data_IF_321651276017
#
_entry.id   IF_321651276017
#
_cell.length_a   1.000
_cell.length_b   1.000
_cell.length_c   1.000
_cell.angle_alpha   90.00
_cell.angle_beta   90.00
_cell.angle_gamma   90.00
#
_symmetry.space_group_name_H-M   'P 1'
#
loop_
_entity.id
_entity.type
_entity.pdbx_description
1 polymer ?
#
# COMPACT_ATOMS: atom_id res chain seq x y z
N UNK A 1 -27.46 35.19 -6.24
CA UNK A 1 -26.66 34.25 -7.11
C UNK A 1 -25.11 34.65 -6.62
N UNK A 2 -24.99 33.52 -5.61
CA UNK A 2 -23.43 33.23 -5.57
C UNK A 2 -22.62 31.90 -6.41
N UNK A 3 -21.47 32.58 -6.68
CA UNK A 3 -20.81 31.57 -7.34
C UNK A 3 -20.33 30.91 -6.34
N UNK A 4 -20.45 29.89 -6.72
CA UNK A 4 -19.57 28.26 -6.24
C UNK A 4 -17.96 28.38 -6.85
N UNK A 5 -17.37 28.64 -5.62
CA UNK A 5 -16.06 28.48 -5.94
C UNK A 5 -15.74 26.45 -6.26
N UNK A 6 -15.13 26.89 -7.53
CA UNK A 6 -15.16 25.46 -7.96
C UNK A 6 -13.32 25.09 -7.43
N UNK A 7 -14.15 24.00 -6.36
CA UNK A 7 -12.14 23.50 -5.89
C UNK A 7 -12.78 22.56 -7.25
N UNK A 8 -11.28 22.39 -8.15
CA UNK A 8 -11.22 21.40 -8.89
C UNK A 8 -11.33 20.07 -8.56
N UNK A 9 -12.61 19.59 -9.12
CA UNK A 9 -12.98 18.25 -9.24
C UNK A 9 -11.45 17.30 -10.03
N UNK A 10 -10.89 17.00 -9.24
CA UNK A 10 -9.94 15.47 -9.41
C UNK A 10 -10.73 14.30 -9.52
N UNK A 11 -11.24 13.75 -10.73
CA UNK A 11 -12.10 12.61 -10.89
C UNK A 11 -10.89 11.25 -10.32
N UNK A 12 -11.55 10.36 -9.06
CA UNK A 12 -11.35 9.22 -8.89
C UNK A 12 -10.46 8.67 -10.22
N UNK A 13 -9.24 8.79 -10.12
CA UNK A 13 -9.17 7.72 -11.20
C UNK A 13 -9.57 6.37 -11.74
N UNK A 14 -9.58 6.12 -12.61
CA UNK A 14 -10.86 4.69 -12.72
C UNK A 14 -10.14 3.36 -12.47
N UNK A 15 -8.97 3.85 -12.00
CA UNK A 15 -7.85 2.56 -11.31
C UNK A 15 -8.30 2.38 -10.05
N UNK A 16 -8.72 3.35 -8.66
CA UNK A 16 -9.17 3.26 -8.04
C UNK A 16 -10.12 2.29 -7.34
N UNK A 17 -10.95 2.47 -8.24
CA UNK A 17 -12.57 1.46 -8.15
C UNK A 17 -11.82 -0.24 -9.29
N UNK A 18 -10.59 0.00 -9.80
CA UNK A 18 -10.54 -1.35 -10.59
C UNK A 18 -9.58 -2.15 -9.59
N UNK A 19 -9.35 -1.57 -8.37
CA UNK A 19 -8.65 -2.28 -7.17
C UNK A 19 -9.55 -3.09 -6.79
N UNK A 20 -11.06 -3.05 -7.01
CA UNK A 20 -12.57 -3.48 -6.29
C UNK A 20 -12.86 -4.56 -6.74
N UNK A 21 -12.40 -4.77 -8.28
CA UNK A 21 -12.73 -5.98 -9.39
C UNK A 21 -11.74 -6.74 -9.42
N UNK A 22 -10.58 -6.87 -9.32
CA UNK A 22 -9.63 -7.66 -9.03
C UNK A 22 -9.11 -8.96 -7.90
N UNK A 23 -9.64 -8.14 -7.09
CA UNK A 23 -9.91 -9.43 -6.25
C UNK A 23 -11.29 -10.20 -6.07
N UNK A 24 -12.35 -10.40 -6.95
CA UNK A 24 -12.93 -10.75 -7.06
C UNK A 24 -13.49 -12.04 -8.05
N UNK A 25 -12.26 -12.02 -9.32
CA UNK A 25 -12.14 -13.13 -10.21
C UNK A 25 -10.63 -14.06 -10.42
N UNK A 26 -10.19 -15.07 -9.84
CA UNK A 26 -9.22 -16.27 -9.83
C UNK A 26 -9.99 -16.74 -10.77
N UNK A 27 -9.63 -16.83 -11.73
CA UNK A 27 -9.52 -17.76 -12.79
C UNK A 27 -8.23 -17.85 -13.64
N UNK A 28 -7.99 -19.62 -13.96
CA UNK A 28 -6.67 -19.39 -14.66
C UNK A 28 -7.10 -19.38 -16.11
N UNK A 29 -6.17 -18.48 -17.05
CA UNK A 29 -6.10 -18.96 -18.44
C UNK A 29 -4.42 -18.86 -18.45
N UNK A 30 -4.18 -20.36 -18.66
CA UNK A 30 -3.14 -21.10 -19.59
C UNK A 30 -3.51 -20.16 -21.09
N UNK A 31 -2.51 -19.06 -21.87
CA UNK A 31 -1.96 -19.41 -23.17
C UNK A 31 -0.94 -18.44 -23.57
N UNK A 32 0.57 -18.83 -24.02
CA UNK A 32 1.30 -18.18 -23.98
C UNK A 32 1.23 -17.49 -25.51
N UNK A 33 1.39 -16.59 -25.12
CA UNK A 33 1.93 -15.59 -26.88
C UNK A 33 3.14 -15.02 -26.11
N UNK A 34 3.90 -14.72 -26.59
CA UNK A 34 5.56 -13.85 -26.70
C UNK A 34 4.64 -12.85 -27.52
N UNK A 35 4.49 -11.86 -26.57
CA UNK A 35 4.20 -10.42 -27.20
C UNK A 35 6.04 -9.96 -26.61
N UNK A 36 7.00 -9.59 -27.56
CA UNK A 36 7.90 -9.15 -27.00
C UNK A 36 8.04 -7.39 -27.05
N UNK A 37 7.36 -7.02 -25.10
CA UNK A 37 7.15 -5.45 -25.01
C UNK A 37 8.32 -5.38 -24.42
N UNK A 38 9.23 -4.18 -25.24
CA UNK A 38 10.38 -3.90 -24.70
C UNK A 38 9.69 -2.63 -24.15
N UNK A 39 9.91 -2.39 -22.85
CA UNK A 39 9.53 -1.64 -22.03
C UNK A 39 11.49 -0.99 -21.97
N UNK A 40 12.00 0.25 -22.60
CA UNK A 40 12.82 0.93 -22.81
C UNK A 40 13.25 1.29 -21.37
N UNK A 41 12.51 1.45 -20.44
CA UNK A 41 12.60 2.41 -19.27
C UNK A 41 12.79 1.31 -18.37
N UNK A 42 13.93 0.76 -18.29
CA UNK A 42 15.02 0.81 -17.15
C UNK A 42 16.02 1.73 -16.92
N UNK A 43 15.50 2.94 -16.42
CA UNK A 43 15.63 3.65 -15.53
C UNK A 43 16.54 3.47 -14.79
N UNK A 44 17.81 2.56 -15.15
CA UNK A 44 19.31 2.65 -14.47
C UNK A 44 19.75 3.90 -14.85
N UNK A 45 20.70 4.47 -13.28
CA UNK A 45 21.30 4.81 -13.35
C UNK A 45 23.09 4.99 -14.01
N UNK A 46 22.51 3.88 -15.38
CA UNK A 46 23.97 3.79 -15.78
C UNK A 46 23.64 3.01 -17.23
N UNK A 47 23.07 3.46 -17.93
CA UNK A 47 22.81 3.66 -19.35
C UNK A 47 23.43 5.32 -20.17
N UNK A 48 24.19 6.09 -19.20
CA UNK A 48 25.22 6.76 -19.78
C UNK A 48 25.59 6.01 -21.09
N UNK A 49 25.04 6.08 -22.55
CA UNK A 49 25.35 5.62 -23.84
C UNK A 49 27.06 5.61 -23.38
N UNK A 50 27.63 4.67 -23.22
CA UNK A 50 29.32 4.58 -23.24
C UNK A 50 30.39 5.40 -24.27
N UNK A 51 29.67 6.39 -24.17
CA UNK A 51 30.16 7.78 -24.68
C UNK A 51 30.32 8.86 -23.96
N UNK A 52 29.30 9.27 -22.75
CA UNK A 52 30.06 10.03 -22.05
C UNK A 52 30.51 9.55 -20.62
N UNK A 53 32.12 9.82 -20.77
CA UNK A 53 32.75 9.37 -19.35
C UNK A 53 32.13 10.25 -18.05
N UNK A 54 31.85 9.41 -17.32
CA UNK A 54 31.20 9.98 -15.73
C UNK A 54 32.50 10.09 -15.48
N UNK A 55 32.51 11.20 -15.24
CA UNK A 55 33.80 12.00 -13.91
C UNK A 55 34.02 11.03 -13.29
N UNK A 56 35.46 10.28 -13.57
CA UNK A 56 35.74 9.07 -12.63
C UNK A 56 35.58 9.66 -11.21
N UNK A 57 35.36 10.33 -11.20
CA UNK A 57 35.13 11.10 -8.94
C UNK A 57 34.12 10.61 -8.72
N UNK A 58 33.05 10.30 -9.16
CA UNK A 58 31.70 10.56 -9.07
C UNK A 58 31.35 8.84 -9.25
N UNK A 59 32.47 8.23 -10.00
CA UNK A 59 31.74 6.24 -9.55
C UNK A 59 32.27 5.68 -8.41
N UNK A 60 33.20 6.80 -8.10
CA UNK A 60 34.08 6.33 -6.29
C UNK A 60 32.71 6.48 -5.33
N UNK A 61 32.02 7.42 -5.31
CA UNK A 61 31.04 7.40 -4.60
C UNK A 61 29.75 6.41 -4.45
N UNK A 62 30.16 5.47 -5.44
CA UNK A 62 28.88 4.56 -5.74
C UNK A 62 29.13 3.36 -4.63
N UNK A 63 28.83 3.22 -3.82
CA UNK A 63 29.12 1.92 -2.67
C UNK A 63 27.92 0.91 -3.43
N UNK A 64 26.64 0.88 -3.60
CA UNK A 64 26.02 -0.23 -4.47
C UNK A 64 25.60 0.12 -5.39
N UNK A 65 26.38 -1.05 -6.60
CA UNK A 65 26.20 -0.72 -7.84
C UNK A 65 24.54 -1.35 -8.31
N UNK A 66 24.02 -0.62 -9.29
CA UNK A 66 23.39 -1.05 -10.17
C UNK A 66 23.78 -2.51 -11.06
N UNK A 67 22.67 -3.99 -11.01
CA UNK A 67 22.84 -4.94 -11.77
C UNK A 67 22.64 -4.28 -13.25
N UNK A 68 23.36 -5.57 -13.97
CA UNK A 68 23.08 -5.46 -15.15
C UNK A 68 21.94 -5.26 -15.61
N UNK A 69 21.25 -5.40 -16.76
CA UNK A 69 19.56 -5.51 -17.11
C UNK A 69 19.73 -6.10 -18.34
N UNK A 70 20.83 -6.59 -19.10
CA UNK A 70 21.04 -7.80 -19.72
C UNK A 70 20.84 -9.25 -18.92
N UNK A 71 19.68 -10.31 -20.30
CA UNK A 71 19.92 -11.33 -19.79
C UNK A 71 18.36 -12.02 -19.60
N UNK A 72 17.73 -12.90 -19.22
CA UNK A 72 16.25 -12.97 -18.59
C UNK A 72 16.10 -13.26 -17.08
N UNK A 73 14.39 -13.13 -16.60
CA UNK A 73 14.49 -12.55 -15.79
C UNK A 73 15.06 -13.30 -14.19
N UNK A 74 15.23 -14.69 -14.59
CA UNK A 74 15.84 -15.42 -13.40
C UNK A 74 17.86 -15.35 -13.72
N UNK A 75 17.85 -14.90 -14.65
CA UNK A 75 19.23 -13.88 -14.57
C UNK A 75 19.97 -13.06 -13.85
N UNK A 76 18.60 -11.95 -13.89
CA UNK A 76 18.71 -10.66 -13.22
C UNK A 76 18.35 -10.86 -12.06
N UNK A 77 17.67 -11.61 -11.29
CA UNK A 77 17.46 -12.00 -9.76
C UNK A 77 18.71 -13.08 -9.52
N UNK A 78 19.23 -13.80 -9.78
CA UNK A 78 20.89 -14.31 -9.47
C UNK A 78 21.40 -13.82 -8.37
N UNK A 79 21.51 -14.38 -7.69
CA UNK A 79 22.24 -14.11 -6.11
C UNK A 79 23.55 -14.52 -6.34
N UNK A 80 24.73 -13.25 -6.65
CA UNK A 80 26.14 -13.21 -6.50
C UNK A 80 26.44 -13.32 -5.00
N UNK A 81 27.54 -14.62 -5.07
CA UNK A 81 27.89 -15.33 -3.66
C UNK A 81 28.89 -13.88 -2.76
N UNK A 82 28.64 -12.80 -2.87
CA UNK A 82 29.83 -11.88 -1.74
C UNK A 82 29.31 -10.42 -2.16
N UNK A 83 28.67 -9.64 -3.87
CA UNK A 83 28.39 -8.55 -3.42
C UNK A 83 26.92 -8.18 -3.87
N UNK A 84 26.59 -7.63 -2.75
CA UNK A 84 25.22 -6.31 -2.98
C UNK A 84 24.95 -5.88 -3.90
N UNK A 85 24.32 -6.00 -4.46
CA UNK A 85 23.68 -5.15 -6.08
C UNK A 85 22.32 -4.82 -5.72
N UNK A 86 22.14 -3.68 -6.55
CA UNK A 86 20.90 -3.12 -6.53
C UNK A 86 20.34 -3.26 -8.01
N UNK A 87 18.98 -4.19 -7.64
CA UNK A 87 17.66 -3.91 -9.41
C UNK A 87 16.89 -3.07 -9.52
N UNK A 88 16.28 -2.67 -10.36
CA UNK A 88 15.23 -2.05 -10.27
C UNK A 88 14.65 -2.04 -11.74
N UNK A 89 12.63 -2.48 -11.05
CA UNK A 89 12.28 -3.10 -12.18
C UNK A 89 11.07 -2.06 -12.18
N UNK A 90 10.56 -1.90 -12.83
CA UNK A 90 9.04 -1.35 -12.83
C UNK A 90 8.07 -2.29 -12.64
N UNK A 91 6.56 -1.50 -12.03
CA UNK A 91 5.37 -2.45 -11.63
C UNK A 91 5.13 -3.78 -12.30
N UNK A 92 5.10 -3.43 -13.79
CA UNK A 92 4.84 -4.12 -14.82
C UNK A 92 5.40 -5.68 -14.45
N UNK A 93 6.68 -4.93 -14.49
CA UNK A 93 7.75 -6.09 -14.82
C UNK A 93 7.97 -6.57 -13.30
N UNK A 94 7.56 -6.62 -12.46
CA UNK A 94 7.37 -6.94 -10.57
C UNK A 94 6.33 -7.95 -10.99
N UNK A 95 5.07 -6.83 -11.07
CA UNK A 95 4.08 -7.93 -11.74
C UNK A 95 4.70 -9.20 -12.15
N UNK A 96 5.06 -9.32 -13.35
CA UNK A 96 5.38 -10.61 -14.14
C UNK A 96 6.19 -11.29 -13.78
N UNK A 97 7.06 -10.58 -12.50
CA UNK A 97 8.26 -11.35 -12.28
C UNK A 97 7.73 -12.48 -10.40
N UNK A 98 6.34 -11.42 -10.22
CA UNK A 98 5.82 -12.24 -8.90
C UNK A 98 4.75 -13.52 -9.83
N UNK A 99 4.81 -13.83 -10.45
CA UNK A 99 3.72 -14.37 -10.98
C UNK A 99 4.88 -15.50 -11.23
N UNK A 100 6.02 -15.67 -11.86
CA UNK A 100 7.02 -16.72 -12.51
C UNK A 100 8.01 -16.98 -11.64
N UNK A 101 8.50 -16.18 -10.48
CA UNK A 101 10.03 -15.79 -10.24
C UNK A 101 9.62 -15.56 -8.71
N UNK A 102 8.74 -15.66 -8.03
CA UNK A 102 8.19 -15.35 -6.85
C UNK A 102 9.48 -15.45 -5.75
N UNK A 103 9.89 -16.71 -5.95
CA UNK A 103 10.86 -17.86 -4.81
C UNK A 103 12.03 -16.77 -5.00
N UNK A 104 12.39 -16.47 -6.38
CA UNK A 104 14.12 -16.22 -6.77
C UNK A 104 13.73 -14.39 -6.48
N UNK A 105 12.82 -13.38 -6.47
CA UNK A 105 12.39 -11.97 -6.15
C UNK A 105 12.94 -12.59 -4.39
N UNK A 106 12.63 -13.17 -3.48
CA UNK A 106 12.27 -13.18 -2.28
C UNK A 106 14.06 -13.68 -2.23
N UNK A 107 14.60 -14.66 -2.33
CA UNK A 107 15.78 -14.87 -2.32
C UNK A 107 16.90 -13.60 -3.13
N UNK A 108 16.88 -12.63 -3.74
CA UNK A 108 17.07 -11.65 -3.98
C UNK A 108 16.98 -10.70 -2.87
N UNK A 109 16.08 -10.39 -3.01
CA UNK A 109 15.98 -9.28 -1.30
C UNK A 109 16.47 -9.38 -0.27
N UNK A 110 16.69 -10.43 0.26
CA UNK A 110 17.15 -10.89 1.31
C UNK A 110 18.44 -10.77 1.27
N UNK A 111 19.65 -10.73 0.00
CA UNK A 111 20.86 -10.25 -0.24
C UNK A 111 20.94 -8.98 -0.54
N UNK A 112 20.43 -8.69 -1.51
CA UNK A 112 20.30 -7.36 -3.04
C UNK A 112 19.27 -6.30 -2.28
N UNK A 113 19.38 -5.45 -2.90
CA UNK A 113 18.38 -4.22 -2.55
C UNK A 113 17.26 -3.94 -4.40
N UNK A 114 15.98 -3.79 -4.24
CA UNK A 114 15.06 -4.31 -4.92
C UNK A 114 14.60 -2.83 -5.04
N UNK A 115 14.60 -2.17 -6.16
CA UNK A 115 13.88 -0.67 -6.20
C UNK A 115 12.67 -1.10 -7.29
N UNK A 116 11.46 -0.71 -6.95
CA UNK A 116 10.64 -0.72 -7.64
C UNK A 116 9.94 0.68 -8.46
N UNK A 117 9.43 1.42 -9.22
CA UNK A 117 9.23 2.52 -9.65
C UNK A 117 7.41 2.41 -10.53
N UNK A 118 6.98 3.00 -10.18
CA UNK A 118 5.87 3.91 -11.49
C UNK A 118 6.12 3.46 -12.69
N UNK A 119 5.32 2.87 -13.83
CA UNK A 119 5.52 2.94 -15.16
C UNK A 119 5.25 4.19 -16.40
N UNK A 120 6.05 3.66 -16.63
CA UNK A 120 5.94 5.55 -17.70
C UNK A 120 4.82 5.75 -18.18
N UNK A 121 3.49 5.17 -18.82
CA UNK A 121 2.13 5.18 -18.71
C UNK A 121 1.25 5.90 -17.88
N UNK A 122 1.87 5.96 -16.73
CA UNK A 122 1.40 6.79 -15.82
C UNK A 122 1.20 8.11 -15.38
N UNK A 123 0.95 8.63 -17.12
CA UNK A 123 1.75 10.69 -17.28
C UNK A 123 0.77 11.15 -16.26
N UNK A 124 -0.34 11.08 -15.54
CA UNK A 124 -1.10 11.54 -14.61
C UNK A 124 -0.86 11.68 -13.61
N UNK A 125 0.60 11.11 -12.86
CA UNK A 125 1.31 10.63 -11.83
C UNK A 125 0.97 9.70 -10.97
N UNK A 126 0.08 8.76 -11.29
CA UNK A 126 -0.87 8.08 -10.23
C UNK A 126 0.23 6.72 -9.43
N UNK A 127 -0.46 5.97 -8.48
CA UNK A 127 0.89 5.59 -8.16
C UNK A 127 -0.07 3.89 -7.94
N UNK A 128 0.87 2.88 -8.18
CA UNK A 128 0.57 1.69 -7.92
C UNK A 128 0.50 1.39 -6.58
N UNK A 129 -0.29 -0.24 -6.18
CA UNK A 129 0.07 -0.43 -5.26
C UNK A 129 0.68 -1.16 -4.26
N UNK A 130 1.33 -0.80 -3.65
CA UNK A 130 2.64 -1.00 -3.00
C UNK A 130 3.06 -2.35 -2.51
N UNK A 131 1.73 -2.43 -1.43
CA UNK A 131 2.04 -4.24 -0.99
C UNK A 131 2.20 -5.40 -1.75
N UNK A 132 2.49 -5.28 -3.29
CA UNK A 132 2.95 -6.18 -3.90
C UNK A 132 4.27 -6.57 -4.11
N UNK A 133 5.19 -5.15 -3.66
CA UNK A 133 6.56 -5.17 -3.58
C UNK A 133 7.25 -5.52 -2.40
N UNK A 134 6.38 -5.49 -1.54
CA UNK A 134 6.71 -5.70 0.32
C UNK A 134 6.62 -6.79 0.49
N UNK A 135 5.56 -7.92 0.25
CA UNK A 135 5.11 -9.13 0.04
C UNK A 135 6.41 -9.91 -0.76
N UNK A 136 7.08 -9.51 -1.65
CA UNK A 136 8.41 -9.93 -2.33
C UNK A 136 9.23 -9.31 -1.50
N UNK A 137 9.86 -8.70 -0.19
CA UNK A 137 10.50 -7.66 0.44
C UNK A 137 11.40 -6.90 -0.46
N UNK A 138 10.86 -6.24 -1.38
CA UNK A 138 11.31 -4.72 -2.33
C UNK A 138 11.27 -3.93 -0.98
N UNK A 139 12.56 -3.42 -0.36
CA UNK A 139 13.05 -2.14 0.01
C UNK A 139 12.60 -0.75 -0.43
N UNK A 140 13.08 -0.79 -1.70
CA UNK A 140 13.15 0.51 -2.26
C UNK A 140 11.54 1.06 -3.28
N UNK A 141 10.06 1.34 -2.52
CA UNK A 141 8.60 0.67 -3.57
C UNK A 141 9.03 2.25 -3.91
N UNK A 142 9.10 3.29 -4.66
CA UNK A 142 8.97 4.76 -5.21
C UNK A 142 7.67 4.93 -5.16
N UNK A 143 7.65 6.14 -4.75
CA UNK A 143 5.96 6.85 -5.46
C UNK A 143 5.98 8.22 -5.99
N UNK A 144 5.15 8.52 -6.75
CA UNK A 144 5.03 9.86 -6.78
C UNK A 144 4.14 10.68 -5.67
N UNK A 145 5.08 11.28 -5.01
CA UNK A 145 4.59 11.77 -3.82
C UNK A 145 3.55 13.12 -4.02
N UNK A 146 3.56 13.64 -4.84
CA UNK A 146 3.03 14.91 -5.40
C UNK A 146 1.19 14.80 -5.36
N UNK A 147 1.01 13.65 -5.26
CA UNK A 147 -0.61 13.64 -5.48
C UNK A 147 -0.91 12.97 -4.11
N UNK A 148 -2.28 12.39 -3.96
CA UNK A 148 -2.92 11.79 -3.09
C UNK A 148 -3.92 10.61 -3.53
N UNK A 149 -4.00 9.59 -2.47
CA UNK A 149 -5.05 8.61 -2.69
C UNK A 149 -4.09 7.43 -1.82
N UNK A 150 -5.03 6.21 -2.30
CA UNK A 150 -4.52 5.20 -1.11
C UNK A 150 -3.77 4.41 -1.58
N UNK A 151 -2.71 4.92 -2.48
CA UNK A 151 -1.18 4.11 -2.58
C UNK A 151 -0.66 4.49 -1.77
N UNK A 152 -0.65 6.16 -1.39
CA UNK A 152 0.41 6.67 -0.44
C UNK A 152 -0.56 6.71 0.73
N UNK A 153 -1.37 6.58 1.21
CA UNK A 153 -2.36 6.44 2.76
C UNK A 153 -1.47 5.15 3.39
N UNK A 154 -1.03 3.76 2.44
CA UNK A 154 -0.56 2.77 2.39
C UNK A 154 0.56 2.78 2.86
N UNK A 155 1.35 3.85 2.08
CA UNK A 155 2.77 4.26 2.15
C UNK A 155 2.93 4.56 3.39
N UNK A 156 2.30 6.18 3.48
CA UNK A 156 2.22 6.65 5.12
C UNK A 156 2.11 5.93 6.11
N UNK A 157 0.73 5.08 5.95
CA UNK A 157 0.84 4.04 7.19
C UNK A 157 1.88 3.16 7.40
N UNK A 158 2.49 2.70 6.86
CA UNK A 158 3.20 1.02 7.01
C UNK A 158 4.80 2.29 7.61
N UNK A 159 5.07 3.10 7.15
CA UNK A 159 5.96 4.53 7.67
C UNK A 159 5.71 4.33 8.71
N UNK A 160 4.55 4.80 9.39
CA UNK A 160 4.56 5.53 10.97
C UNK A 160 5.12 4.39 11.63
N UNK A 161 5.33 3.07 11.50
CA UNK A 161 5.91 1.94 11.96
C UNK A 161 7.50 2.60 12.62
N UNK A 162 7.79 2.26 13.44
CA UNK A 162 9.67 2.30 13.73
C UNK A 162 9.86 3.82 14.14
N UNK A 163 8.75 4.32 14.76
CA UNK A 163 8.68 6.17 14.92
C UNK A 163 8.67 6.78 13.98
N UNK A 164 8.76 6.66 12.79
CA UNK A 164 8.51 7.52 11.58
C UNK A 164 9.82 7.54 10.98
N UNK A 165 10.70 7.21 11.21
CA UNK A 165 11.95 7.27 10.45
C UNK A 165 12.52 6.97 9.70
N UNK A 166 11.45 6.37 8.58
CA UNK A 166 11.71 5.74 7.03
C UNK A 166 12.16 4.27 7.01
N UNK A 167 12.70 3.88 7.34
CA UNK A 167 13.24 2.24 7.49
C UNK A 167 12.00 1.43 8.27
N UNK A 168 12.03 0.55 8.05
CA UNK A 168 11.12 -0.64 8.63
C UNK A 168 11.53 -1.69 8.38
N UNK A 169 11.63 -2.77 9.55
CA UNK A 169 12.43 -4.23 9.37
C UNK A 169 11.38 -4.85 8.66
N UNK A 170 11.94 -5.45 7.81
CA UNK A 170 11.55 -7.12 7.16
C UNK A 170 10.78 -7.99 8.19
N UNK A 171 10.20 -8.77 8.19
CA UNK A 171 9.43 -9.97 8.32
C UNK A 171 10.56 -10.90 8.95
N UNK A 172 10.97 -11.76 9.54
CA UNK A 172 11.95 -12.77 9.81
C UNK A 172 12.32 -13.41 8.62
N UNK A 173 11.17 -13.94 8.18
CA UNK A 173 11.13 -14.74 7.10
C UNK A 173 11.08 -13.84 5.62
N UNK A 174 11.18 -13.13 5.31
CA UNK A 174 11.79 -11.80 4.47
C UNK A 174 13.50 -11.53 4.20
N UNK A 175 14.20 -12.12 5.77
CA UNK A 175 15.29 -12.03 5.90
C UNK A 175 16.06 -12.86 5.69
N UNK A 176 15.71 -14.05 6.83
CA UNK A 176 16.39 -15.39 6.90
C UNK A 176 16.35 -16.41 5.78
N UNK A 177 17.39 -17.30 5.41
CA UNK A 177 17.10 -18.15 4.20
C UNK A 177 16.00 -19.47 4.93
N UNK A 178 15.67 -20.64 4.87
CA UNK A 178 14.45 -20.96 5.29
C UNK A 178 15.47 -22.60 5.71
N UNK A 179 15.53 -23.64 6.32
CA UNK A 179 15.70 -24.54 6.01
C UNK A 179 15.68 -25.34 4.78
N UNK A 180 16.91 -25.68 3.92
CA UNK A 180 16.93 -26.34 2.71
C UNK A 180 16.62 -25.57 1.49
N UNK A 181 16.77 -24.17 2.10
CA UNK A 181 16.18 -23.23 0.68
C UNK A 181 14.89 -23.16 0.96
N UNK A 182 13.88 -23.53 1.57
CA UNK A 182 12.69 -22.87 1.67
C UNK A 182 12.60 -21.16 2.03
N UNK A 183 11.93 -20.59 0.89
CA UNK A 183 11.91 -19.37 1.25
C UNK A 183 9.98 -18.79 1.22
N UNK A 184 9.79 -17.79 1.77
CA UNK A 184 8.30 -17.39 1.89
C UNK A 184 7.80 -17.17 0.80
N UNK A 185 6.31 -18.21 0.41
CA UNK A 185 5.31 -17.53 -0.70
C UNK A 185 4.52 -17.26 -0.60
N UNK A 186 3.92 -15.77 -0.47
CA UNK A 186 3.06 -14.75 -0.82
C UNK A 186 1.85 -15.47 -1.13
N UNK A 187 1.68 -16.65 -1.87
CA UNK A 187 0.76 -17.33 -2.74
C UNK A 187 0.02 -18.22 -1.72
N UNK A 188 0.60 -18.63 -1.25
CA UNK A 188 0.85 -20.45 -0.48
C UNK A 188 -0.34 -19.70 0.69
N UNK A 189 -1.77 -20.41 1.21
CA UNK A 189 -2.51 -20.78 2.05
C UNK A 189 -1.48 -21.05 2.77
N UNK A 190 -1.55 -19.68 4.04
CA UNK A 190 -1.07 -20.48 5.60
C UNK A 190 -2.48 -20.71 6.66
N UNK A 191 -2.05 -21.21 7.46
CA UNK A 191 -2.59 -21.55 9.05
C UNK A 191 -2.92 -20.03 9.51
N UNK A 192 -4.04 -19.16 10.02
CA UNK A 192 -4.38 -18.64 10.53
C UNK A 192 -3.69 -18.08 11.55
N UNK A 193 -2.74 -17.23 12.02
CA UNK A 193 -1.59 -16.65 12.92
C UNK A 193 -2.18 -16.37 14.54
N UNK A 194 -3.27 -14.93 13.42
CA UNK A 194 -3.63 -14.08 14.70
C UNK A 194 -5.00 -14.06 14.17
N UNK A 195 -5.87 -13.40 15.27
CA UNK A 195 -7.17 -12.81 15.01
C UNK A 195 -7.99 -11.51 15.41
N UNK A 196 -7.90 -10.69 14.30
CA UNK A 196 -7.84 -9.29 14.95
C UNK A 196 -9.15 -8.43 15.03
N UNK A 197 -9.66 -8.37 16.22
CA UNK A 197 -11.23 -7.80 16.33
C UNK A 197 -11.11 -6.02 16.44
N UNK A 198 -11.55 -5.29 15.75
CA UNK A 198 -11.59 -3.67 15.21
C UNK A 198 -13.61 -3.96 15.89
N UNK A 199 -13.31 -3.15 16.90
CA UNK A 199 -14.63 -2.39 17.01
C UNK A 199 -14.56 -0.84 17.02
N UNK A 200 -15.87 -0.68 16.48
CA UNK A 200 -15.52 0.96 15.80
C UNK A 200 -16.86 1.81 16.43
N UNK A 201 -16.68 2.08 17.82
CA UNK A 201 -17.34 2.47 18.60
C UNK A 201 -17.90 4.35 18.22
N UNK A 202 -17.65 4.72 17.56
CA UNK A 202 -17.94 6.31 17.42
C UNK A 202 -17.02 7.56 16.43
N UNK A 203 -17.29 8.33 15.94
CA UNK A 203 -16.27 9.56 15.65
C UNK A 203 -16.98 10.74 15.95
N UNK A 204 -15.88 11.66 16.03
CA UNK A 204 -16.01 12.96 16.89
C UNK A 204 -15.42 13.90 15.84
N UNK A 205 -15.70 14.87 16.32
CA UNK A 205 -14.46 16.28 15.46
C UNK A 205 -14.69 16.74 14.19
N UNK A 206 -15.81 16.08 13.60
CA UNK A 206 -15.58 16.89 11.79
C UNK A 206 -16.51 17.96 11.75
N UNK A 207 -17.64 18.74 12.85
CA UNK A 207 -18.05 20.28 13.16
C UNK A 207 -17.06 21.21 13.60
N UNK A 208 -15.77 20.50 13.72
CA UNK A 208 -14.73 21.56 14.26
C UNK A 208 -13.74 22.28 13.03
N UNK A 209 -13.63 20.67 12.34
CA UNK A 209 -12.44 21.25 11.36
C UNK A 209 -13.25 21.61 9.59
N UNK A 210 -14.83 21.25 9.90
CA UNK A 210 -15.49 21.10 7.93
C UNK A 210 -16.22 22.21 8.47
N UNK A 211 -16.78 22.77 7.45
CA UNK A 211 -17.47 23.93 7.44
C UNK A 211 -18.83 23.52 7.80
N UNK A 212 -20.17 23.29 7.85
CA UNK A 212 -21.94 22.98 7.95
C UNK A 212 -21.98 22.74 6.91
N UNK A 213 -21.68 22.94 5.63
CA UNK A 213 -22.05 22.78 4.09
C UNK A 213 -20.55 21.67 3.38
N UNK A 214 -20.38 21.19 3.90
CA UNK A 214 -19.10 20.55 3.28
C UNK A 214 -19.10 19.20 2.88
N UNK A 215 -19.88 18.64 3.66
CA UNK A 215 -20.42 17.51 3.06
C UNK A 215 -21.62 17.61 2.18
N UNK A 216 -22.55 17.81 3.41
CA UNK A 216 -24.07 18.20 3.00
C UNK A 216 -24.49 19.40 3.11
N UNK A 217 -25.13 20.37 1.49
CA UNK A 217 -25.46 21.18 1.60
C UNK A 217 -26.61 21.95 2.59
N UNK A 218 -27.75 21.28 2.99
CA UNK A 218 -29.08 21.32 3.44
C UNK A 218 -29.10 20.28 4.98
N UNK A 219 -28.37 19.50 4.79
CA UNK A 219 -28.30 18.51 6.18
C UNK A 219 -27.00 18.26 6.91
N UNK A 220 -27.53 17.46 8.28
CA UNK A 220 -26.06 17.54 8.49
C UNK A 220 -25.60 15.51 7.74
N UNK A 221 -23.99 15.47 8.30
CA UNK A 221 -23.76 14.48 7.17
C UNK A 221 -24.16 13.19 7.40
N UNK A 222 -23.96 12.03 6.90
CA UNK A 222 -24.62 10.80 6.78
C UNK A 222 -23.81 9.52 6.71
N UNK A 223 -22.91 9.84 7.86
CA UNK A 223 -20.97 9.15 8.17
C UNK A 223 -21.47 7.84 8.09
N UNK A 224 -20.38 6.76 7.63
CA UNK A 224 -20.11 5.31 7.41
C UNK A 224 -18.85 4.79 7.52
N UNK A 225 -18.03 3.78 8.10
CA UNK A 225 -16.66 3.59 8.38
C UNK A 225 -16.32 2.33 7.63
N UNK A 226 -15.68 2.40 6.82
CA UNK A 226 -14.79 1.60 5.82
C UNK A 226 -13.53 0.76 6.66
N UNK A 227 -13.71 -0.61 7.20
CA UNK A 227 -12.47 -1.46 7.94
C UNK A 227 -12.22 -2.16 6.91
N UNK A 228 -10.91 -1.92 6.78
CA UNK A 228 -10.16 -3.08 5.47
C UNK A 228 -8.91 -3.54 6.32
N UNK A 229 -8.54 -4.87 5.38
CA UNK A 229 -7.05 -5.07 5.93
C UNK A 229 -6.70 -5.36 4.12
N UNK A 230 -5.20 -4.73 4.22
CA UNK A 230 -4.39 -4.51 3.12
C UNK A 230 -3.23 -5.92 3.45
N UNK A 231 -2.86 -6.58 2.61
CA UNK A 231 -1.62 -7.52 2.68
C UNK A 231 -1.86 -8.72 1.99
N UNK A 232 -1.05 -10.54 2.40
CA UNK A 232 -1.45 -10.94 1.43
C UNK A 232 -2.68 -11.21 1.11
N UNK A 233 -3.07 -11.89 -0.24
CA UNK A 233 -4.39 -11.89 -0.99
C UNK A 233 -4.84 -12.34 0.67
N UNK A 234 -4.95 -14.03 0.84
CA UNK A 234 -5.65 -14.14 1.88
C UNK A 234 -5.82 -13.55 3.03
N UNK A 235 -5.32 -12.72 3.14
CA UNK A 235 -5.16 -11.71 4.52
C UNK A 235 -6.46 -10.58 3.84
N UNK A 236 -6.88 -9.90 3.14
CA UNK A 236 -7.39 -9.05 2.13
C UNK A 236 -9.08 -9.00 2.92
N UNK A 237 -9.41 -8.15 3.59
CA UNK A 237 -10.85 -8.18 3.84
C UNK A 237 -11.39 -7.00 3.82
N UNK A 238 -12.82 -6.65 3.51
CA UNK A 238 -13.14 -5.18 2.72
C UNK A 238 -14.43 -5.36 3.80
N UNK A 239 -14.69 -4.49 5.04
CA UNK A 239 -15.98 -4.45 6.01
C UNK A 239 -16.01 -2.94 6.04
N UNK A 240 -17.81 -2.76 6.27
CA UNK A 240 -18.01 -1.25 6.58
C UNK A 240 -19.49 -1.50 7.69
N UNK A 241 -19.34 -0.12 8.40
CA UNK A 241 -20.27 -0.01 9.17
C UNK A 241 -21.46 0.36 8.48
N UNK A 242 -23.42 0.24 9.35
CA UNK A 242 -24.15 1.02 8.56
C UNK A 242 -23.70 2.69 8.51
N UNK A 243 -24.53 3.20 7.99
CA UNK A 243 -24.80 4.28 7.46
C UNK A 243 -25.63 5.25 9.19
N UNK A 244 -24.59 5.67 9.17
CA UNK A 244 -25.84 7.33 10.29
C UNK A 244 -26.22 8.30 9.78
N UNK A 245 -27.04 8.41 9.56
CA UNK A 245 -27.83 9.52 8.62
C UNK A 245 -28.13 10.88 9.69
N UNK A 246 -27.47 12.18 9.07
CA UNK A 246 -27.45 13.35 10.01
C UNK A 246 -27.09 13.55 10.85
N UNK A 247 -25.99 13.00 11.16
CA UNK A 247 -25.41 13.08 12.68
C UNK A 247 -23.84 13.30 12.12
N UNK A 248 -23.32 14.65 12.55
CA UNK A 248 -22.23 15.19 12.86
C UNK A 248 -21.82 14.54 14.12
N UNK A 249 -22.20 13.26 15.02
CA UNK A 249 -21.38 12.37 15.83
C UNK A 249 -21.90 11.00 16.13
N UNK A 250 -21.48 10.42 14.96
CA UNK A 250 -21.83 9.27 14.40
C UNK A 250 -21.27 7.83 15.69
N UNK A 251 -22.40 6.82 16.08
CA UNK A 251 -22.06 6.09 17.35
C UNK A 251 -22.87 4.79 16.15
N UNK A 252 -21.56 4.46 15.48
CA UNK A 252 -21.61 2.83 15.22
C UNK A 252 -21.73 1.30 16.09
N UNK A 253 -21.06 1.58 16.93
CA UNK A 253 -20.83 0.43 17.77
C UNK A 253 -20.92 -0.82 17.12
N UNK A 254 -19.90 -1.13 16.11
CA UNK A 254 -20.19 -2.25 15.54
C UNK A 254 -18.68 -3.12 15.05
N UNK A 255 -17.99 -4.18 15.33
CA UNK A 255 -16.90 -4.91 15.61
C UNK A 255 -17.07 -5.66 14.22
N UNK A 256 -15.83 -6.10 13.90
CA UNK A 256 -15.45 -6.36 12.96
C UNK A 256 -14.01 -7.90 13.15
N UNK A 257 -14.07 -8.60 12.85
CA UNK A 257 -13.50 -10.00 13.01
C UNK A 257 -12.34 -9.93 11.31
N UNK A 258 -11.01 -10.20 11.80
CA UNK A 258 -10.07 -10.63 10.75
C UNK A 258 -9.02 -11.61 10.65
N UNK A 259 -8.98 -12.84 10.28
CA UNK A 259 -8.35 -14.00 10.31
C UNK A 259 -6.84 -13.60 9.55
N UNK A 260 -6.04 -13.38 10.23
CA UNK A 260 -4.48 -12.81 9.57
C UNK A 260 -3.48 -14.39 9.81
N UNK A 261 -3.20 -14.72 8.20
CA UNK A 261 -2.43 -15.78 8.00
C UNK A 261 -0.91 -15.06 7.96
N UNK A 262 -0.65 -13.32 7.74
CA UNK A 262 0.85 -12.99 7.77
C UNK A 262 0.45 -11.56 8.13
N UNK A 263 0.48 -11.53 9.49
CA UNK A 263 0.43 -10.67 10.04
C UNK A 263 1.04 -9.06 10.03
N UNK A 264 2.26 -9.43 10.21
CA UNK A 264 3.33 -8.53 9.54
C UNK A 264 3.22 -8.00 8.71
N UNK A 265 2.48 -8.23 7.23
CA UNK A 265 2.83 -7.79 6.22
C UNK A 265 1.01 -7.08 6.12
N UNK A 266 0.43 -7.46 7.23
CA UNK A 266 -1.01 -6.85 7.22
C UNK A 266 -1.06 -4.90 7.43
N UNK A 267 -1.73 -4.58 6.60
CA UNK A 267 -2.25 -3.04 7.43
C UNK A 267 -3.64 -2.52 7.46
N UNK A 268 -3.52 -2.62 8.80
CA UNK A 268 -5.27 -1.90 8.51
C UNK A 268 -6.04 -0.68 8.58
N UNK A 269 -6.37 -0.46 7.37
CA UNK A 269 -6.72 0.85 6.49
C UNK A 269 -8.29 1.41 6.98
N UNK A 270 -8.51 2.58 7.71
CA UNK A 270 -10.02 2.79 8.31
C UNK A 270 -10.38 4.05 7.31
N UNK A 271 -11.44 4.11 6.46
CA UNK A 271 -11.95 5.57 6.07
C UNK A 271 -12.97 5.77 6.35
N UNK A 272 -13.57 7.05 6.68
CA UNK A 272 -14.97 7.39 6.68
C UNK A 272 -15.00 8.36 5.86
N UNK A 273 -16.64 8.22 5.11
CA UNK A 273 -17.12 8.49 4.23
C UNK A 273 -18.35 9.27 4.27
N UNK A 274 -19.11 10.19 4.24
CA UNK A 274 -20.39 10.89 3.76
C UNK A 274 -21.02 9.88 2.66
N UNK A 275 -22.45 9.33 3.22
CA UNK A 275 -23.25 8.48 2.10
C UNK A 275 -23.84 9.58 1.25
N UNK A 276 -23.47 9.81 0.10
CA UNK A 276 -24.61 10.19 -1.09
C UNK A 276 -25.37 9.78 -1.67
N UNK A 277 -25.93 10.42 -2.88
CA UNK A 277 -26.82 9.67 -3.82
C UNK A 277 -26.21 9.70 -5.12
N UNK A 278 -24.74 10.40 -5.59
CA UNK A 278 -23.93 10.13 -6.61
C UNK A 278 -22.69 9.73 -6.31
N UNK A 279 -21.74 10.53 -5.26
CA UNK A 279 -20.37 10.00 -4.74
C UNK A 279 -20.39 10.33 -3.74
N UNK A 280 -20.25 9.44 -2.79
CA UNK A 280 -19.59 9.35 -0.97
C UNK A 280 -18.48 10.46 -1.15
N UNK A 281 -18.49 11.54 -0.07
CA UNK A 281 -17.30 12.47 0.05
C UNK A 281 -16.60 11.99 1.34
N UNK A 282 -15.27 12.20 0.89
CA UNK A 282 -14.48 11.80 1.89
C UNK A 282 -14.22 12.14 3.35
N UNK A 283 -14.23 12.05 4.68
CA UNK A 283 -14.70 12.69 5.79
C UNK A 283 -13.34 12.42 6.83
N UNK A 284 -12.22 11.62 6.05
CA UNK A 284 -11.03 10.95 6.96
C UNK A 284 -10.80 9.62 6.58
N UNK A 285 -9.05 9.58 6.74
CA UNK A 285 -8.61 7.70 7.02
C UNK A 285 -7.58 8.10 7.64
N UNK A 286 -7.20 6.44 8.20
CA UNK A 286 -6.36 6.48 8.53
C UNK A 286 -5.65 4.84 8.51
N UNK A 287 -4.35 4.82 8.19
CA UNK A 287 -3.76 3.19 8.06
C UNK A 287 -2.41 2.73 8.58
N UNK A 288 -2.84 1.79 9.19
CA UNK A 288 -1.75 1.31 10.36
C UNK A 288 -1.72 -0.14 10.43
N UNK A 289 0.03 0.29 10.76
CA UNK A 289 0.80 -1.38 10.73
C UNK A 289 0.00 -2.71 11.61
N UNK A 290 -0.60 -4.06 11.61
CA UNK A 290 -1.23 -4.58 12.32
C UNK A 290 -0.57 -4.67 13.69
N UNK A 291 1.14 -5.33 13.23
CA UNK A 291 2.32 -5.59 14.15
C UNK A 291 2.51 -4.42 15.22
N UNK A 292 2.00 -3.16 14.77
CA UNK A 292 2.29 -1.66 15.70
C UNK A 292 1.11 -1.32 16.31
N UNK A 293 -0.35 -2.22 16.60
CA UNK A 293 -1.34 -1.98 17.29
C UNK A 293 -1.66 -2.31 18.34
N UNK A 294 -2.05 -1.40 19.55
CA UNK A 294 -1.94 -1.78 20.39
C UNK A 294 -3.39 -1.70 21.11
N UNK A 295 -3.34 -3.32 21.80
CA UNK A 295 -4.59 -3.27 21.45
C UNK A 295 -5.72 -2.68 23.26
N UNK A 296 -6.81 -2.69 23.52
CA UNK A 296 -7.78 -2.38 24.28
C UNK A 296 -8.39 -0.82 23.69
N UNK A 297 -8.58 -0.15 24.33
CA UNK A 297 -9.65 1.50 23.40
C UNK A 297 -8.23 2.03 23.34
N UNK A 298 -8.76 2.80 22.03
CA UNK A 298 -7.64 3.83 21.28
C UNK A 298 -8.56 4.89 20.60
N UNK A 299 -8.02 6.20 21.09
CA UNK A 299 -8.81 7.14 19.83
C UNK A 299 -7.63 7.85 19.10
N UNK A 300 -7.83 7.40 18.02
CA UNK A 300 -6.80 7.62 17.00
C UNK A 300 -7.84 8.51 15.69
N UNK A 301 -6.64 9.30 15.55
CA UNK A 301 -7.20 10.08 14.66
C UNK A 301 -6.77 10.22 13.45
N UNK A 302 -7.53 11.14 12.45
CA UNK A 302 -8.21 10.64 10.92
C UNK A 302 -6.87 11.63 10.41
N UNK A 303 -6.40 11.24 9.18
CA UNK A 303 -5.82 12.14 8.17
C UNK A 303 -6.78 12.52 6.96
N UNK A 304 -6.39 13.82 6.40
CA UNK A 304 -7.09 14.22 4.90
C UNK A 304 -6.64 13.25 4.00
N UNK A 305 -7.31 13.60 2.63
CA UNK A 305 -6.49 13.39 2.02
C UNK A 305 -5.55 13.25 1.14
N UNK A 306 -4.49 13.96 1.42
CA UNK A 306 -2.97 13.83 1.63
C UNK A 306 -2.34 12.97 2.86
N UNK A 307 -3.12 12.51 3.54
CA UNK A 307 -2.22 12.03 5.07
C UNK A 307 -2.17 13.33 5.87
N UNK A 308 -2.21 14.54 5.53
CA UNK A 308 -2.33 15.31 7.10
C UNK A 308 -3.26 15.19 8.00
N UNK A 309 -3.30 15.20 9.64
CA UNK A 309 -3.66 14.68 10.59
C UNK A 309 -4.71 16.26 10.60
N UNK A 310 -6.14 15.60 10.88
CA UNK A 310 -6.95 16.28 10.79
C UNK A 310 -6.99 16.58 12.37
N UNK A 311 -7.20 18.06 12.74
CA UNK A 311 -6.87 18.55 13.96
C UNK A 311 -7.78 18.11 15.29
N UNK A 312 -9.40 17.77 15.02
CA UNK A 312 -9.84 17.64 15.68
C UNK A 312 -10.52 15.99 15.69
N UNK A 313 -10.66 15.28 14.27
CA UNK A 313 -11.47 14.51 14.07
C UNK A 313 -10.71 13.12 14.74
N UNK A 314 -11.54 12.21 15.23
CA UNK A 314 -10.92 11.08 16.08
C UNK A 314 -11.72 9.98 16.08
N UNK A 315 -11.55 8.55 15.63
CA UNK A 315 -11.98 7.40 16.36
C UNK A 315 -12.19 6.87 17.78
N UNK A 316 -13.30 6.67 18.41
CA UNK A 316 -13.15 5.78 19.55
C UNK A 316 -12.94 4.22 19.06
N UNK A 317 -11.92 3.45 19.06
CA UNK A 317 -11.74 2.25 18.64
C UNK A 317 -11.11 1.38 19.96
N UNK A 318 -11.70 0.07 19.44
CA UNK A 318 -11.19 -1.15 20.23
C UNK A 318 -10.53 -2.52 19.71
N UNK A 319 -9.14 -2.51 19.47
CA UNK A 319 -8.64 -3.32 19.49
C UNK A 319 -8.03 -4.65 20.01
N UNK A 320 -8.89 -5.71 19.68
CA UNK A 320 -8.03 -6.84 20.00
C UNK A 320 -7.26 -7.94 19.28
N UNK A 321 -6.43 -8.46 20.32
CA UNK A 321 -5.24 -9.49 18.87
C UNK A 321 -5.28 -10.62 19.81
N UNK A 322 -5.51 -11.74 19.18
CA UNK A 322 -5.32 -13.39 19.63
C UNK A 322 -4.34 -13.76 18.72
N UNK A 323 -3.55 -14.40 19.64
CA UNK A 323 -2.41 -15.33 18.26
C UNK A 323 -2.78 -16.94 18.88
N UNK A 324 -2.97 -17.58 17.64
CA UNK A 324 -3.26 -19.12 17.75
C UNK A 324 -2.81 -19.74 17.49
#
# INVERSE_FOLDING_TARGET
MYHKALVPNESESSEDETWELQDSLVKPKTEDKHVGDEDKEDINTSDFKSNQQIPREYRHLITIHGGKSEGTMKDRLKVDGGKVRRLSLSEKKLKTASESHGADLIRFTQKNILRIFPKGERVQSSNFRPHLGWMYGAQMVAFNMQGYGKSLWLMQGMFKANGGCGYVKKPEFLIQEGAGNEVFDPKRILPVKQILKVKVYKGVGWKSDFSRTHFDQFSPPDFYTKVCIVGVGADCAKNKTRVKKDNWYPIWDEEFEFKLTVPELALLRIEVNDKDQTKDDFAGQTCLPVSELRCGFRSVRLCDRKGKELKSVKLLLRFQLETL
#
